data_IF_509709976295
#
_entry.id   IF_509709976295
#
_cell.length_a   1.000
_cell.length_b   1.000
_cell.length_c   1.000
_cell.angle_alpha   90.00
_cell.angle_beta   90.00
_cell.angle_gamma   90.00
#
_symmetry.space_group_name_H-M   'P 1'
#
loop_
_entity.id
_entity.type
_entity.pdbx_description
1 polymer ?
#
# COMPACT_ATOMS: atom_id res chain seq x y z
N UNK A 1 23.88 10.95 -0.49
CA UNK A 1 23.09 11.25 0.71
C UNK A 1 23.05 9.50 0.52
N UNK A 2 23.13 9.51 2.08
CA UNK A 2 22.43 7.99 2.63
C UNK A 2 20.97 7.61 2.98
N UNK A 3 20.38 6.60 3.18
CA UNK A 3 19.33 6.09 3.02
C UNK A 3 18.50 6.48 3.99
N UNK A 4 18.91 7.02 5.19
CA UNK A 4 18.73 7.43 6.57
C UNK A 4 18.36 9.00 6.15
N UNK A 5 18.89 9.81 5.81
CA UNK A 5 19.10 10.99 6.06
C UNK A 5 17.89 11.54 4.25
N UNK A 6 17.73 10.59 3.60
CA UNK A 6 17.02 10.66 2.35
C UNK A 6 15.62 10.22 2.85
N UNK A 7 15.43 9.45 4.07
CA UNK A 7 14.03 9.10 4.42
C UNK A 7 13.67 10.24 5.49
N UNK A 8 14.73 10.54 5.97
CA UNK A 8 14.02 12.25 6.92
C UNK A 8 13.85 13.08 6.13
N UNK A 9 14.42 13.65 5.30
CA UNK A 9 14.09 14.38 4.60
C UNK A 9 12.55 14.65 3.64
N UNK A 10 12.69 12.83 3.35
CA UNK A 10 11.44 13.28 2.61
C UNK A 10 9.91 13.00 3.08
N UNK A 11 10.40 12.12 4.57
CA UNK A 11 9.38 12.21 5.54
C UNK A 11 8.99 14.06 5.65
N UNK A 12 9.99 14.98 6.04
CA UNK A 12 9.73 16.39 6.31
C UNK A 12 8.83 16.66 5.07
N UNK A 13 9.23 16.82 3.98
CA UNK A 13 9.05 17.37 2.83
C UNK A 13 7.04 16.89 2.28
N UNK A 14 6.73 15.44 3.11
CA UNK A 14 5.61 15.09 2.88
C UNK A 14 4.74 15.72 4.33
N UNK A 15 5.31 16.47 5.01
CA UNK A 15 4.55 17.18 5.81
C UNK A 15 4.09 16.12 7.36
N UNK A 16 4.83 15.10 7.65
CA UNK A 16 4.95 13.40 8.06
C UNK A 16 5.55 14.26 9.51
N UNK A 17 5.03 13.20 10.49
CA UNK A 17 5.53 12.98 11.58
C UNK A 17 5.33 11.74 12.06
N UNK A 18 6.80 11.46 11.76
CA UNK A 18 7.29 9.73 12.11
C UNK A 18 8.18 9.54 12.72
N UNK A 19 8.00 9.36 13.76
CA UNK A 19 9.65 9.12 14.86
C UNK A 19 10.99 8.01 14.33
N UNK A 20 11.71 8.41 14.89
CA UNK A 20 13.15 8.16 14.83
C UNK A 20 13.02 6.40 14.59
N UNK A 21 12.72 5.64 15.66
CA UNK A 21 12.19 4.27 15.82
C UNK A 21 11.53 3.43 14.68
N UNK A 22 10.25 4.53 13.91
CA UNK A 22 9.87 3.93 12.83
C UNK A 22 10.70 3.77 11.80
N UNK A 23 11.67 5.43 11.47
CA UNK A 23 12.13 5.24 10.31
C UNK A 23 13.19 4.17 10.29
N UNK A 24 14.07 3.90 11.30
CA UNK A 24 14.63 2.93 11.37
C UNK A 24 14.06 1.63 11.07
N UNK A 25 12.89 1.17 11.50
CA UNK A 25 12.05 -0.43 11.17
C UNK A 25 11.56 0.07 9.35
N UNK A 26 11.33 0.96 8.72
CA UNK A 26 11.14 1.18 7.51
C UNK A 26 12.32 1.10 6.61
N UNK A 27 13.90 1.65 7.69
CA UNK A 27 14.58 1.47 6.41
C UNK A 27 15.34 -0.56 6.71
N UNK A 28 15.12 -1.09 8.09
CA UNK A 28 15.55 -2.51 8.17
C UNK A 28 14.27 -3.58 6.70
N UNK A 29 13.21 -3.16 6.85
CA UNK A 29 12.49 -3.21 5.68
C UNK A 29 12.64 -3.30 4.16
N UNK A 30 13.27 -1.90 4.20
CA UNK A 30 13.74 -1.93 2.79
C UNK A 30 15.39 -2.61 2.61
N UNK A 31 16.04 -2.63 3.09
CA UNK A 31 17.01 -3.72 3.28
C UNK A 31 16.79 -5.18 3.72
N UNK A 32 15.46 -5.64 4.16
CA UNK A 32 15.34 -7.11 3.49
C UNK A 32 14.76 -7.23 2.67
N UNK A 33 14.03 -6.04 1.96
CA UNK A 33 13.33 -6.19 0.72
C UNK A 33 14.32 -6.84 -0.33
N UNK A 34 15.28 -5.61 -0.24
CA UNK A 34 16.49 -5.91 -1.22
C UNK A 34 17.23 -7.05 -1.14
N UNK A 35 17.56 -7.89 -0.20
CA UNK A 35 18.48 -8.79 0.41
C UNK A 35 17.12 -10.01 -0.16
N UNK A 36 15.55 -10.06 0.09
CA UNK A 36 14.96 -11.15 -0.78
C UNK A 36 14.76 -10.75 -2.20
N UNK A 37 14.79 -9.70 -2.96
CA UNK A 37 14.46 -9.40 -3.93
C UNK A 37 15.99 -9.89 -5.19
N UNK A 38 16.98 -10.27 -4.85
CA UNK A 38 18.10 -10.73 -5.12
C UNK A 38 17.80 -12.40 -5.77
N UNK A 39 16.69 -12.44 -4.86
CA UNK A 39 16.68 -14.59 -5.28
C UNK A 39 15.10 -14.62 -5.69
N UNK A 40 14.03 -13.44 -5.16
CA UNK A 40 12.92 -14.29 -5.71
C UNK A 40 11.89 -13.07 -6.71
N UNK A 41 12.83 -11.80 -7.12
CA UNK A 41 12.12 -11.06 -7.92
C UNK A 41 11.01 -10.15 -7.24
N UNK A 42 10.90 -10.21 -6.00
CA UNK A 42 9.75 -9.42 -5.49
C UNK A 42 9.39 -8.05 -6.45
N UNK A 43 10.41 -7.15 -6.58
CA UNK A 43 10.20 -5.97 -6.96
C UNK A 43 10.99 -5.51 -8.35
N UNK A 44 10.43 -4.70 -9.56
CA UNK A 44 11.69 -4.51 -10.18
C UNK A 44 12.51 -3.91 -10.66
N UNK A 45 12.26 -2.69 -9.19
CA UNK A 45 13.18 -1.78 -9.16
C UNK A 45 14.20 -3.30 -8.07
N UNK A 46 15.79 -2.59 -8.65
CA UNK A 46 17.20 -3.22 -8.78
C UNK A 46 17.86 -2.21 -7.96
N UNK A 47 17.33 -0.73 -8.36
CA UNK A 47 18.89 0.18 -7.84
C UNK A 47 18.06 0.69 -6.23
N UNK A 48 19.04 0.18 -5.41
CA UNK A 48 19.04 0.55 -3.76
C UNK A 48 19.24 2.19 -3.66
N UNK A 49 19.34 2.74 -4.07
CA UNK A 49 19.56 4.53 -4.08
C UNK A 49 18.03 4.79 -4.25
N UNK A 50 17.03 4.06 -4.72
CA UNK A 50 15.70 4.40 -5.45
C UNK A 50 14.72 3.99 -4.30
N UNK A 51 15.02 2.82 -3.89
CA UNK A 51 14.15 2.31 -2.48
C UNK A 51 13.34 2.85 -1.84
N UNK A 52 14.48 4.32 -1.41
CA UNK A 52 13.48 5.16 -0.68
C UNK A 52 12.31 6.21 -1.06
N UNK A 53 12.44 6.71 -2.17
CA UNK A 53 11.50 7.11 -2.65
C UNK A 53 10.60 6.40 -3.32
N UNK A 54 10.37 5.40 -3.85
CA UNK A 54 10.12 4.47 -4.72
C UNK A 54 8.88 3.47 -4.22
N UNK A 55 9.73 3.26 -2.74
CA UNK A 55 8.77 2.07 -1.83
C UNK A 55 8.09 2.44 -0.44
N UNK A 56 9.10 3.35 0.26
CA UNK A 56 9.33 4.05 1.38
C UNK A 56 8.08 5.21 1.13
N UNK A 57 8.71 6.66 0.50
CA UNK A 57 8.06 7.75 0.41
C UNK A 57 6.69 7.54 -0.49
N UNK A 58 6.62 7.15 -1.36
CA UNK A 58 5.25 6.59 -2.23
C UNK A 58 4.39 5.73 -1.34
N UNK A 59 4.81 5.02 -0.59
CA UNK A 59 4.18 4.41 0.32
C UNK A 59 3.06 5.21 1.76
N UNK A 60 3.93 6.16 2.16
CA UNK A 60 3.71 6.89 3.11
C UNK A 60 2.93 7.95 2.69
N UNK A 61 3.00 8.29 1.13
CA UNK A 61 1.45 9.10 0.61
C UNK A 61 0.41 8.40 0.65
N UNK A 62 0.15 7.27 1.83
CA UNK A 62 -1.54 6.95 1.89
C UNK A 62 -2.01 7.08 3.07
N UNK A 63 -1.00 8.06 4.37
CA UNK A 63 -0.84 7.92 5.60
C UNK A 63 -2.17 8.93 5.88
N UNK A 64 -2.03 10.02 4.93
CA UNK A 64 -2.81 11.18 5.06
C UNK A 64 -4.80 10.97 4.98
N UNK A 65 -4.71 9.66 3.67
CA UNK A 65 -6.14 9.29 3.10
C UNK A 65 -6.66 7.96 4.16
N UNK A 66 -6.26 7.70 5.30
CA UNK A 66 -6.25 6.42 5.89
C UNK A 66 -6.63 6.83 7.37
N UNK A 67 -6.66 7.92 8.12
CA UNK A 67 -5.97 8.91 9.42
C UNK A 67 -7.62 8.02 9.93
N UNK A 68 -8.36 7.93 9.49
CA UNK A 68 -9.42 7.31 10.73
C UNK A 68 -10.26 5.73 10.35
N UNK A 69 -9.37 5.04 9.49
CA UNK A 69 -9.84 3.77 9.33
C UNK A 69 -9.11 3.17 10.58
N UNK A 70 -9.62 1.71 10.78
CA UNK A 70 -9.21 0.91 12.16
C UNK A 70 -8.46 -0.20 11.32
N UNK A 71 -9.63 -0.48 9.81
CA UNK A 71 -8.73 -1.92 9.64
C UNK A 71 -8.18 -1.98 8.09
N UNK A 72 -7.31 -2.31 7.78
CA UNK A 72 -6.66 -2.06 6.17
C UNK A 72 -6.77 -3.52 5.08
N UNK A 73 -7.17 -3.41 3.93
CA UNK A 73 -6.92 -4.78 3.06
C UNK A 73 -5.72 -4.25 2.10
N UNK A 74 -4.83 -4.76 2.22
CA UNK A 74 -3.89 -4.71 0.88
C UNK A 74 -4.11 -5.49 0.14
N UNK A 75 -4.37 -5.21 -1.44
CA UNK A 75 -4.66 -6.37 -2.32
C UNK A 75 -3.53 -6.49 -3.32
N UNK A 76 -2.71 -7.64 -3.33
CA UNK A 76 -1.86 -7.71 -4.74
C UNK A 76 -0.57 -7.04 -4.20
N UNK A 77 0.26 -6.99 -2.91
CA UNK A 77 1.16 -6.01 -2.45
C UNK A 77 2.29 -6.30 -2.43
N UNK A 78 2.58 -7.65 -3.00
CA UNK A 78 3.90 -7.77 -3.77
C UNK A 78 5.17 -7.43 -2.76
N UNK A 79 5.99 -6.74 -2.43
CA UNK A 79 6.89 -6.91 -1.75
C UNK A 79 6.55 -6.28 -0.92
N UNK A 80 5.27 -5.83 -0.59
CA UNK A 80 4.38 -4.94 0.57
C UNK A 80 4.20 -3.60 0.53
N UNK A 81 4.37 -3.45 -0.31
CA UNK A 81 3.95 -1.58 -0.72
C UNK A 81 2.45 -1.60 -0.92
N UNK A 82 1.82 -0.76 -0.31
CA UNK A 82 1.86 0.24 0.83
C UNK A 82 1.65 -0.65 1.93
N UNK A 83 1.26 -1.35 2.03
CA UNK A 83 0.89 -2.33 3.26
C UNK A 83 2.20 -2.07 4.44
N UNK A 84 3.17 -2.52 4.45
CA UNK A 84 4.49 -2.98 5.17
C UNK A 84 4.54 -1.49 5.96
N UNK A 85 5.29 -0.59 4.79
CA UNK A 85 5.00 0.77 5.51
C UNK A 85 3.92 1.47 6.35
N UNK A 86 3.08 1.31 5.67
CA UNK A 86 1.78 1.70 6.46
C UNK A 86 1.67 0.80 7.88
N UNK A 87 1.81 -0.35 8.01
CA UNK A 87 1.82 -0.98 9.46
C UNK A 87 2.78 -0.18 10.37
N UNK A 88 4.01 0.05 9.82
CA UNK A 88 4.92 0.35 11.02
C UNK A 88 4.90 1.64 11.45
N UNK A 89 4.44 2.58 10.70
CA UNK A 89 3.71 3.84 11.04
C UNK A 89 2.28 3.88 11.64
N UNK A 90 1.78 3.19 11.45
CA UNK A 90 0.32 2.75 12.06
C UNK A 90 0.51 2.23 12.82
N UNK A 91 0.97 1.45 13.78
CA UNK A 91 0.70 0.52 14.79
C UNK A 91 -1.02 0.35 15.37
N UNK A 92 -1.56 0.87 15.28
CA UNK A 92 -2.75 1.36 15.89
C UNK A 92 -4.17 0.48 14.69
N UNK A 93 -3.44 0.56 13.29
CA UNK A 93 -4.27 -0.39 12.15
C UNK A 93 -4.11 -1.32 11.76
N UNK A 94 -5.42 -2.29 12.05
CA UNK A 94 -5.11 -3.40 11.78
C UNK A 94 -5.08 -4.27 9.79
N UNK A 95 -3.79 -4.51 9.71
CA UNK A 95 -3.75 -4.88 7.94
C UNK A 95 -3.64 -6.21 8.04
N UNK A 96 -4.29 -6.17 6.65
CA UNK A 96 -4.49 -7.56 5.95
C UNK A 96 -3.63 -7.50 5.01
N UNK A 97 -2.78 -8.09 4.87
CA UNK A 97 -1.63 -8.37 3.34
C UNK A 97 -2.48 -9.60 2.24
N UNK A 98 -2.79 -9.56 1.29
CA UNK A 98 -3.25 -10.29 0.31
C UNK A 98 -2.83 -10.73 -0.85
N UNK A 99 -2.35 -11.64 -1.04
CA UNK A 99 -1.58 -12.07 -2.43
C UNK A 99 -1.43 -13.30 -2.84
N UNK A 100 -1.90 -13.39 -3.98
CA UNK A 100 -1.78 -14.82 -4.61
C UNK A 100 -0.65 -15.96 -4.89
N UNK A 101 0.22 -14.85 -4.66
CA UNK A 101 1.87 -15.70 -5.19
C UNK A 101 2.74 -15.76 -3.71
N UNK A 102 2.18 -17.25 -3.83
CA UNK A 102 3.44 -17.76 -2.53
C UNK A 102 4.72 -17.40 -2.33
N UNK A 103 5.13 -17.16 -3.19
CA UNK A 103 6.87 -17.01 -2.88
C UNK A 103 7.03 -15.27 -2.05
N UNK A 104 5.99 -14.32 -2.79
CA UNK A 104 5.71 -13.11 -2.05
C UNK A 104 4.75 -13.07 -0.81
N UNK A 105 4.26 -14.28 -0.80
CA UNK A 105 3.65 -14.18 1.20
C UNK A 105 4.73 -14.82 1.84
N UNK A 106 5.47 -15.62 1.74
CA UNK A 106 6.09 -16.22 1.85
C UNK A 106 7.81 -15.08 2.60
N UNK A 107 7.55 -14.11 1.34
CA UNK A 107 8.36 -13.17 1.75
C UNK A 107 7.37 -12.17 2.94
N UNK A 108 6.45 -11.63 2.38
CA UNK A 108 5.58 -10.66 3.66
C UNK A 108 5.99 -11.65 4.65
N UNK A 109 5.41 -12.83 5.04
CA UNK A 109 5.37 -13.46 6.49
C UNK A 109 6.87 -12.76 7.52
N UNK A 110 7.45 -13.41 6.57
CA UNK A 110 9.29 -13.25 7.22
C UNK A 110 9.46 -11.75 7.38
N UNK A 111 8.84 -10.87 6.87
CA UNK A 111 9.36 -9.19 6.63
C UNK A 111 8.01 -8.83 8.19
N UNK A 112 7.18 -9.38 8.28
CA UNK A 112 6.01 -9.25 9.76
C UNK A 112 7.10 -9.94 10.70
N UNK A 113 7.61 -11.25 10.88
CA UNK A 113 8.18 -11.59 11.77
C UNK A 113 9.25 -10.45 12.16
N UNK A 114 10.51 -9.92 11.17
CA UNK A 114 11.60 -10.19 11.70
C UNK A 114 11.37 -8.68 12.11
N UNK A 115 10.25 -7.64 11.69
CA UNK A 115 10.04 -6.41 12.04
C UNK A 115 9.26 -6.21 12.93
N UNK A 116 8.54 -7.39 13.74
CA UNK A 116 7.80 -7.24 14.88
C UNK A 116 6.26 -6.93 14.33
N UNK A 117 5.65 -6.85 13.47
CA UNK A 117 4.37 -6.42 13.45
C UNK A 117 3.28 -7.24 13.70
N UNK A 118 3.09 -6.40 15.06
CA UNK A 118 1.65 -7.05 15.50
C UNK A 118 0.25 -7.52 14.81
N UNK A 119 0.34 -6.23 14.67
CA UNK A 119 -0.89 -5.21 13.62
C UNK A 119 -1.28 -6.04 12.22
N UNK A 120 -0.11 -6.75 11.46
CA UNK A 120 -0.54 -7.66 10.65
C UNK A 120 -0.45 -8.96 10.08
N UNK A 121 -1.54 -9.02 9.63
CA UNK A 121 -2.14 -10.43 8.88
C UNK A 121 -2.10 -11.00 7.24
N UNK A 122 -0.91 -12.00 7.14
CA UNK A 122 -0.93 -12.63 5.68
C UNK A 122 -1.64 -13.70 4.98
N UNK A 123 -2.01 -13.23 3.96
CA UNK A 123 -3.19 -14.41 3.48
C UNK A 123 -2.50 -14.65 2.37
N UNK A 124 -2.24 -15.88 1.80
CA UNK A 124 -1.97 -16.36 0.62
C UNK A 124 -3.53 -16.81 -0.19
N UNK A 125 -4.30 -16.04 -0.82
CA UNK A 125 -4.96 -16.58 -1.55
C UNK A 125 -5.41 -15.35 -2.91
N UNK A 126 -6.11 -15.82 -3.55
CA UNK A 126 -6.91 -15.02 -4.67
C UNK A 126 -7.84 -14.55 -3.83
N UNK A 127 -7.86 -13.35 -3.90
CA UNK A 127 -9.24 -11.78 -3.75
C UNK A 127 -10.75 -12.52 -3.60
N UNK A 128 -10.86 -13.23 -4.80
CA UNK A 128 -12.48 -13.72 -4.71
C UNK A 128 -12.96 -14.61 -3.93
N UNK A 129 -11.54 -15.21 -3.50
CA UNK A 129 -11.95 -16.45 -2.73
C UNK A 129 -12.13 -16.14 -1.28
N UNK A 130 -11.38 -14.76 -0.61
CA UNK A 130 -11.29 -14.50 0.71
C UNK A 130 -12.91 -13.95 1.22
N UNK A 131 -12.39 -14.18 2.74
CA UNK A 131 -13.51 -14.06 2.96
C UNK A 131 -13.81 -13.21 4.21
N UNK A 132 -12.95 -13.88 5.51
CA UNK A 132 -12.50 -13.30 6.56
C UNK A 132 -11.54 -12.22 6.53
N UNK A 133 -11.84 -11.14 5.75
CA UNK A 133 -10.56 -10.23 6.14
C UNK A 133 -11.51 -8.97 5.39
N UNK A 134 -12.73 -8.39 5.99
CA UNK A 134 -13.56 -7.35 5.99
C UNK A 134 -12.45 -6.33 6.25
N UNK A 135 -12.54 -5.18 5.32
CA UNK A 135 -11.42 -3.77 5.34
C UNK A 135 -12.73 -2.43 5.81
N UNK A 136 -12.29 -1.45 6.54
CA UNK A 136 -12.63 -0.12 6.57
C UNK A 136 -11.86 0.30 5.19
N UNK A 137 -11.04 0.16 4.86
CA UNK A 137 -10.31 0.72 3.36
C UNK A 137 -9.48 -0.31 2.78
N UNK A 138 -9.80 -0.62 1.42
CA UNK A 138 -9.05 -1.37 0.69
C UNK A 138 -8.21 -1.00 -0.39
N UNK A 139 -6.91 -1.21 -0.63
CA UNK A 139 -6.11 -0.40 -1.04
C UNK A 139 -5.53 -1.40 -1.90
N UNK A 140 -4.84 -0.53 -3.01
CA UNK A 140 -3.47 -1.65 -3.88
C UNK A 140 -2.72 -0.19 -4.41
N UNK A 141 -1.71 -1.43 -5.19
CA UNK A 141 -0.85 -0.66 -5.84
C UNK A 141 -0.54 -1.82 -6.96
N UNK A 142 -0.86 -1.22 -8.08
CA UNK A 142 -0.34 -1.74 -9.52
C UNK A 142 -1.16 -3.18 -9.34
N UNK A 143 -1.84 -3.59 -9.07
CA UNK A 143 -3.16 -4.44 -8.54
C UNK A 143 -3.94 -4.94 -10.22
N UNK A 144 -4.58 -4.05 -10.34
CA UNK A 144 -5.72 -4.25 -11.68
C UNK A 144 -5.99 -3.22 -11.86
N UNK A 145 -6.78 -2.50 -13.24
CA UNK A 145 -7.48 -1.42 -13.62
C UNK A 145 -8.78 -1.53 -12.21
N UNK A 146 -8.91 0.19 -12.19
CA UNK A 146 -10.07 0.27 -11.10
C UNK A 146 -11.52 -0.15 -11.03
N UNK A 147 -12.25 -0.84 -12.24
CA UNK A 147 -13.25 -1.70 -12.12
C UNK A 147 -12.99 -3.20 -11.93
N UNK A 148 -11.98 -3.90 -12.06
CA UNK A 148 -11.71 -5.01 -11.69
C UNK A 148 -11.18 -5.06 -9.91
N UNK A 149 -10.48 -4.11 -9.72
CA UNK A 149 -9.96 -4.19 -8.61
C UNK A 149 -11.46 -3.67 -7.26
N UNK A 150 -12.56 -3.34 -7.75
CA UNK A 150 -13.47 -2.99 -7.08
C UNK A 150 -14.45 -4.17 -7.22
N UNK A 151 -15.02 -4.55 -8.67
CA UNK A 151 -15.93 -5.43 -8.59
C UNK A 151 -15.04 -7.08 -7.70
N UNK A 152 -13.49 -7.43 -7.52
CA UNK A 152 -13.02 -8.82 -7.09
C UNK A 152 -13.14 -7.97 -5.58
N UNK A 153 -13.23 -7.17 -4.89
CA UNK A 153 -13.43 -6.95 -3.38
C UNK A 153 -14.11 -5.89 -2.66
N UNK A 154 -15.14 -5.85 -3.23
CA UNK A 154 -16.51 -5.31 -3.14
C UNK A 154 -16.90 -6.22 -1.45
N UNK A 155 -17.12 -7.33 -1.42
CA UNK A 155 -17.65 -8.21 -0.81
C UNK A 155 -16.84 -8.15 0.34
N UNK A 156 -15.48 -7.72 0.42
CA UNK A 156 -14.26 -7.25 1.65
C UNK A 156 -14.36 -5.85 2.33
N UNK A 157 -15.50 -5.22 1.40
CA UNK A 157 -15.41 -4.01 2.04
C UNK A 157 -16.33 -3.77 2.94
N UNK A 158 -16.09 -3.09 4.32
CA UNK A 158 -17.03 -2.57 5.57
C UNK A 158 -18.23 -1.91 4.88
N UNK A 159 -19.11 -1.72 5.16
CA UNK A 159 -20.38 -0.69 5.30
C UNK A 159 -19.67 0.50 5.23
N UNK A 160 -19.64 1.98 4.85
CA UNK A 160 -19.05 3.00 5.24
C UNK A 160 -17.74 3.19 4.99
N UNK A 161 -17.25 1.61 4.66
CA UNK A 161 -15.75 1.74 3.93
C UNK A 161 -15.60 2.65 2.69
N UNK A 162 -14.44 2.48 2.32
CA UNK A 162 -13.88 3.13 0.69
C UNK A 162 -12.54 2.50 0.25
N UNK A 163 -12.63 2.20 -1.12
CA UNK A 163 -11.00 1.90 -1.69
C UNK A 163 -10.45 3.06 -2.27
N UNK A 164 -8.87 2.97 -1.90
CA UNK A 164 -7.83 3.79 -1.79
C UNK A 164 -6.83 3.01 -2.52
N UNK A 165 -6.79 3.25 -3.93
CA UNK A 165 -6.20 2.89 -5.26
C UNK A 165 -4.88 4.14 -5.61
N UNK A 166 -3.43 3.58 -5.54
CA UNK A 166 -2.53 4.17 -5.63
C UNK A 166 -2.78 3.96 -7.33
N UNK A 167 -2.58 4.90 -8.16
CA UNK A 167 -1.83 4.86 -9.54
C UNK A 167 -0.85 5.80 -9.70
N UNK A 168 -0.04 5.62 -10.91
CA UNK A 168 0.82 6.18 -11.57
C UNK A 168 0.17 7.79 -12.68
N UNK A 169 -0.09 7.34 -13.73
CA UNK A 169 -0.84 8.35 -14.34
C UNK A 169 -2.17 8.83 -13.99
N UNK A 170 -2.62 10.12 -14.25
CA UNK A 170 -4.29 10.16 -13.60
C UNK A 170 -5.02 9.11 -14.78
N UNK A 171 -5.96 8.18 -14.10
CA UNK A 171 -6.54 6.96 -14.58
C UNK A 171 -7.92 7.32 -15.17
N UNK A 172 -7.82 8.26 -16.18
CA UNK A 172 -9.55 8.50 -16.76
C UNK A 172 -9.92 7.51 -17.32
N UNK A 173 -9.74 6.84 -18.31
CA UNK A 173 -10.26 6.14 -18.91
C UNK A 173 -10.69 4.69 -18.02
N UNK A 174 -9.98 4.28 -16.84
CA UNK A 174 -10.16 3.51 -15.84
C UNK A 174 -11.35 3.83 -14.82
N UNK A 175 -11.45 5.01 -15.13
CA UNK A 175 -12.66 5.47 -13.93
C UNK A 175 -13.87 5.70 -14.81
N UNK A 176 -13.84 5.79 -15.99
CA UNK A 176 -15.22 5.81 -16.82
C UNK A 176 -15.57 4.27 -17.09
N UNK A 177 -14.55 3.20 -16.71
CA UNK A 177 -15.13 1.96 -16.94
C UNK A 177 -15.81 1.85 -15.07
N UNK A 178 -15.71 2.16 -14.58
CA UNK A 178 -16.28 2.02 -13.14
C UNK A 178 -17.92 1.72 -13.22
N UNK A 179 -18.22 0.21 -12.13
CA UNK A 179 -19.31 0.33 -12.24
C UNK A 179 -20.93 1.28 -11.98
N UNK A 180 -21.51 1.20 -12.15
CA UNK A 180 -22.47 2.30 -11.83
C UNK A 180 -22.97 2.42 -10.15
N UNK A 181 -22.36 1.38 -9.48
CA UNK A 181 -22.62 1.26 -7.76
C UNK A 181 -21.86 2.08 -7.02
N UNK A 182 -20.71 2.68 -7.88
CA UNK A 182 -19.44 3.48 -7.53
C UNK A 182 -19.74 4.74 -7.62
N UNK A 183 -19.23 5.69 -7.16
CA UNK A 183 -18.54 6.92 -7.19
C UNK A 183 -17.24 7.23 -7.23
N UNK A 184 -16.48 7.83 -7.80
CA UNK A 184 -15.13 8.43 -7.09
C UNK A 184 -15.45 9.49 -6.51
N UNK A 185 -14.84 9.90 -5.42
CA UNK A 185 -15.25 10.70 -4.13
C UNK A 185 -13.88 11.62 -4.71
N UNK A 186 -12.39 11.18 -4.60
CA UNK A 186 -11.77 12.20 -5.19
C UNK A 186 -10.15 11.61 -6.26
N UNK A 187 -9.49 12.52 -6.73
CA UNK A 187 -8.62 11.69 -7.35
C UNK A 187 -7.68 12.78 -7.31
N UNK A 188 -6.86 13.03 -6.79
CA UNK A 188 -5.84 13.78 -6.04
C UNK A 188 -4.54 12.95 -6.33
N UNK A 189 -3.70 14.19 -7.62
CA UNK A 189 -1.68 13.96 -7.37
C UNK A 189 -1.02 14.34 -6.24
N UNK A 190 -0.58 12.84 -5.97
CA UNK A 190 0.43 12.83 -5.11
C UNK A 190 1.63 13.76 -5.27
N UNK A 191 2.48 14.06 -4.32
CA UNK A 191 3.91 14.58 -5.19
C UNK A 191 4.73 13.88 -4.08
N UNK A 192 5.16 12.76 -4.59
CA UNK A 192 6.42 11.85 -3.93
C UNK A 192 7.38 12.52 -3.57
N UNK A 193 8.38 12.85 -3.19
CA UNK A 193 9.86 13.68 -2.97
C UNK A 193 10.44 12.60 -3.42
N UNK A 194 11.33 12.80 -4.05
CA UNK A 194 12.99 12.55 -4.68
C UNK A 194 12.03 11.31 -6.02
N UNK A 195 10.92 11.17 -6.31
CA UNK A 195 10.33 10.42 -7.82
C UNK A 195 10.02 11.60 -8.54
N UNK A 196 10.61 11.38 -9.37
CA UNK A 196 10.18 11.86 -10.98
C UNK A 196 9.35 10.70 -11.54
N UNK A 197 8.47 11.19 -10.82
CA UNK A 197 7.36 10.29 -11.81
C UNK A 197 5.81 10.32 -11.32
N UNK A 198 4.57 10.44 -11.72
CA UNK A 198 3.24 11.08 -11.63
C UNK A 198 2.94 9.72 -10.81
N UNK A 199 2.15 10.22 -9.39
CA UNK A 199 1.56 9.47 -8.75
C UNK A 199 -0.05 10.09 -8.28
N UNK A 200 -1.09 9.23 -8.29
CA UNK A 200 -2.16 9.95 -7.64
C UNK A 200 -2.90 9.03 -6.96
N UNK A 201 -3.78 9.21 -6.16
CA UNK A 201 -4.90 8.28 -5.28
C UNK A 201 -6.29 8.95 -5.64
N UNK A 202 -6.86 7.69 -5.92
CA UNK A 202 -8.42 7.52 -6.44
C UNK A 202 -9.50 6.77 -5.24
N UNK A 203 -9.80 7.68 -4.54
CA UNK A 203 -11.04 7.06 -3.62
C UNK A 203 -12.33 6.92 -4.15
N UNK A 204 -12.56 5.80 -4.14
CA UNK A 204 -13.81 5.27 -4.45
C UNK A 204 -14.80 4.85 -3.11
N UNK A 205 -16.20 5.28 -3.42
CA UNK A 205 -17.26 5.11 -2.63
C UNK A 205 -18.32 4.14 -3.66
N UNK A 206 -19.07 3.38 -2.34
CA UNK A 206 -20.24 2.67 -2.81
C UNK A 206 -21.34 4.03 -2.78
N UNK A 207 -22.28 3.88 -3.98
CA UNK A 207 -23.15 5.19 -3.89
C UNK A 207 -24.31 4.75 -2.73
N UNK A 208 -24.98 5.66 -1.99
CA UNK A 208 -26.17 5.27 -1.35
C UNK A 208 -27.32 4.99 -2.05
N UNK A 209 -27.75 3.66 -1.78
CA UNK A 209 -28.94 2.99 -2.12
C UNK A 209 -30.01 3.60 -1.70
#
# INVERSE_FOLDING_TARGET
MNQAQQLRDGIQALGLNIDEAKQAKLLDYAALLQKWNKTYNLTALRDPAQTVSHHLLDSLTLLPYIEHAQTMLDVGPGGGQPGIPTAICRPDLDITLLDANTKKTAFLQQAVIELGLKNVRVISGRVEAAADCRADVITSRAFAELADFVNWTEHLLKDGGYWAAMKGVYPQEEIDKLPESVAVEKVEALHVPQLNAERHIVIIRKKAV
#
